data_IF_436435837098
#
_entry.id   IF_436435837098
#
_cell.length_a   1.000
_cell.length_b   1.000
_cell.length_c   1.000
_cell.angle_alpha   90.00
_cell.angle_beta   90.00
_cell.angle_gamma   90.00
#
_symmetry.space_group_name_H-M   'P 1'
#
loop_
_entity.id
_entity.type
_entity.pdbx_description
1 polymer ?
#
# COMPACT_ATOMS: atom_id res chain seq x y z
N UNK A 1 3.82 -17.31 -0.21
CA UNK A 1 3.82 -16.01 -0.78
C UNK A 1 2.70 -15.53 -0.27
N UNK A 2 1.96 -14.94 0.19
CA UNK A 2 0.77 -14.12 0.85
C UNK A 2 0.89 -13.07 -0.05
N UNK A 3 -0.93 -13.29 -0.38
CA UNK A 3 -1.71 -12.21 -1.66
C UNK A 3 -1.68 -10.95 -0.13
N UNK A 4 -1.95 -10.01 -0.48
CA UNK A 4 -2.64 -8.62 -0.28
C UNK A 4 -4.03 -8.30 -0.19
N UNK A 5 -4.05 -6.89 0.33
CA UNK A 5 -5.72 -6.96 0.18
C UNK A 5 -6.22 -6.67 -0.64
N UNK A 6 -5.07 -6.36 -2.23
CA UNK A 6 -5.74 -5.79 -3.60
C UNK A 6 -5.28 -6.98 -4.46
N UNK A 7 -4.36 -8.04 -4.27
CA UNK A 7 -4.33 -9.06 -4.63
C UNK A 7 -4.29 -10.23 -4.07
N UNK A 8 -5.19 -11.31 -4.97
CA UNK A 8 -4.60 -12.77 -4.64
C UNK A 8 -2.96 -13.18 -4.94
N UNK A 9 -2.84 -14.18 -4.15
CA UNK A 9 -1.43 -14.32 -4.09
C UNK A 9 -0.47 -14.61 -5.06
N UNK A 10 -1.43 -15.05 -6.10
CA UNK A 10 -0.49 -15.46 -7.58
C UNK A 10 -0.45 -14.20 -8.56
N UNK A 11 -0.94 -12.82 -8.19
CA UNK A 11 -0.39 -11.80 -8.95
C UNK A 11 0.19 -10.80 -8.18
N UNK A 12 1.42 -10.61 -8.89
CA UNK A 12 2.53 -9.60 -7.98
C UNK A 12 2.07 -8.54 -8.49
N UNK A 13 2.19 -7.72 -6.79
CA UNK A 13 1.70 -6.24 -6.47
C UNK A 13 3.17 -5.38 -5.15
N UNK A 14 2.62 -4.75 -5.37
CA UNK A 14 3.88 -3.60 -4.81
C UNK A 14 2.91 -2.42 -4.29
N UNK A 15 3.05 -2.17 -2.98
CA UNK A 15 2.09 -1.67 -1.54
C UNK A 15 2.95 -0.29 -1.40
N UNK A 16 2.65 0.67 -1.86
CA UNK A 16 3.51 1.97 -1.44
C UNK A 16 2.32 2.84 -0.88
N UNK A 17 2.76 3.61 0.38
CA UNK A 17 1.71 4.78 0.71
C UNK A 17 2.27 6.10 0.10
N UNK A 18 1.25 7.04 -0.39
CA UNK A 18 1.94 8.33 -0.54
C UNK A 18 2.36 9.40 0.24
N UNK A 19 2.19 8.61 1.53
CA UNK A 19 2.87 9.86 2.71
C UNK A 19 4.22 8.47 3.48
N UNK A 20 4.87 9.13 3.85
CA UNK A 20 5.82 8.23 5.22
C UNK A 20 5.38 7.84 6.14
N UNK A 21 4.15 8.19 6.70
CA UNK A 21 3.39 8.29 7.88
C UNK A 21 2.47 7.12 7.62
N UNK A 22 1.85 7.28 6.61
CA UNK A 22 1.01 6.03 6.56
C UNK A 22 2.05 4.87 5.87
N UNK A 23 2.98 4.80 5.34
CA UNK A 23 3.77 3.46 5.25
C UNK A 23 4.60 2.65 6.73
N UNK A 24 4.69 3.90 7.65
CA UNK A 24 4.84 3.85 8.89
C UNK A 24 3.65 3.00 9.44
N UNK A 25 2.52 3.58 9.57
CA UNK A 25 1.33 3.45 10.24
C UNK A 25 0.64 1.87 9.78
N UNK A 26 1.00 1.43 8.29
CA UNK A 26 0.47 0.35 7.87
C UNK A 26 1.47 -0.96 8.58
N UNK A 27 2.55 -0.17 8.39
CA UNK A 27 3.90 -1.41 8.79
C UNK A 27 3.33 -1.61 10.30
N UNK A 28 3.36 -0.86 11.15
CA UNK A 28 3.11 -0.90 12.71
C UNK A 28 1.89 -1.77 13.19
N UNK A 29 0.43 -1.45 12.53
CA UNK A 29 -0.57 -2.42 12.34
C UNK A 29 -0.36 -3.62 12.09
N UNK A 30 0.20 -3.74 10.52
CA UNK A 30 0.60 -5.28 10.24
C UNK A 30 1.57 -6.43 10.84
N UNK A 31 2.49 -5.74 11.66
CA UNK A 31 3.33 -6.44 12.45
C UNK A 31 3.13 -6.37 13.39
N UNK A 32 1.88 -6.09 13.95
CA UNK A 32 1.19 -6.16 15.20
C UNK A 32 2.18 -5.72 16.49
N UNK A 33 2.77 -5.01 16.58
CA UNK A 33 4.44 -4.25 17.21
C UNK A 33 5.47 -3.97 16.71
N UNK A 34 6.30 -4.37 17.81
CA UNK A 34 7.64 -3.76 17.79
C UNK A 34 8.33 -4.73 16.46
N UNK A 35 8.53 -4.06 15.29
CA UNK A 35 9.68 -4.33 14.37
C UNK A 35 11.57 -5.18 14.69
N UNK A 36 11.10 -6.14 14.39
CA UNK A 36 12.53 -7.32 14.71
C UNK A 36 13.32 -7.09 13.61
N UNK A 37 13.21 -6.40 12.33
CA UNK A 37 14.32 -6.18 11.36
C UNK A 37 14.48 -4.66 11.16
N UNK A 38 15.45 -4.78 10.75
CA UNK A 38 15.90 -3.25 10.24
C UNK A 38 14.55 -2.79 8.93
N UNK A 39 14.39 -1.65 9.16
CA UNK A 39 13.78 -0.95 8.21
C UNK A 39 14.15 0.01 8.04
N UNK A 40 13.71 0.48 6.59
CA UNK A 40 13.89 1.89 5.52
C UNK A 40 11.96 2.28 5.02
N UNK A 41 13.09 3.81 5.06
CA UNK A 41 12.08 4.55 4.14
C UNK A 41 12.34 4.65 2.88
N UNK A 42 12.00 4.21 1.53
CA UNK A 42 12.34 4.38 0.17
C UNK A 42 11.78 5.50 -0.18
N UNK A 43 11.45 6.63 -1.11
CA UNK A 43 11.23 7.47 -1.67
C UNK A 43 11.49 7.57 -2.72
N UNK A 44 10.03 7.11 -3.78
CA UNK A 44 10.26 7.30 -5.02
C UNK A 44 9.40 8.37 -5.73
N UNK A 45 10.15 8.46 -7.36
CA UNK A 45 9.21 10.10 -7.78
C UNK A 45 8.59 8.64 -8.94
N UNK A 46 7.16 8.94 -8.88
CA UNK A 46 6.32 8.04 -9.75
C UNK A 46 6.09 9.13 -11.50
N UNK A 47 6.22 8.61 -12.46
CA UNK A 47 5.40 9.88 -13.36
C UNK A 47 4.31 10.32 -13.13
N UNK A 48 4.52 11.76 -13.40
CA UNK A 48 2.89 12.92 -13.38
C UNK A 48 2.06 12.67 -14.53
N UNK A 49 2.11 11.09 -15.14
CA UNK A 49 0.85 10.84 -16.04
C UNK A 49 -0.50 10.54 -15.48
N UNK A 50 -2.00 11.67 -14.93
CA UNK A 50 -2.93 10.92 -14.77
C UNK A 50 -3.49 9.75 -15.49
N UNK A 51 -3.45 9.32 -16.34
CA UNK A 51 -3.54 8.04 -17.24
C UNK A 51 -2.96 6.91 -16.62
N UNK A 52 -1.64 6.88 -16.18
CA UNK A 52 -1.60 5.94 -15.53
C UNK A 52 -1.55 5.74 -13.86
N UNK A 53 -2.66 6.13 -13.74
CA UNK A 53 -3.70 5.50 -12.97
C UNK A 53 -5.06 5.86 -12.65
N UNK A 54 -5.21 4.49 -12.35
CA UNK A 54 -6.94 4.46 -11.25
C UNK A 54 -6.67 4.92 -9.83
N UNK A 55 -7.87 5.81 -9.70
CA UNK A 55 -8.27 6.63 -8.12
C UNK A 55 -9.48 6.33 -7.68
N UNK A 56 -10.30 5.51 -8.00
CA UNK A 56 -11.50 5.27 -7.48
C UNK A 56 -12.35 5.94 -6.35
N UNK A 57 -13.36 6.48 -6.36
CA UNK A 57 -13.89 7.02 -5.23
C UNK A 57 -14.04 6.02 -3.89
N UNK A 58 -14.26 6.85 -2.58
CA UNK A 58 -14.58 5.86 -1.81
C UNK A 58 -15.92 4.82 -2.12
N UNK A 59 -16.98 5.43 -2.70
CA UNK A 59 -18.37 4.73 -3.53
C UNK A 59 -18.21 3.77 -4.35
N UNK A 60 -17.45 4.10 -5.26
CA UNK A 60 -17.06 3.41 -6.30
C UNK A 60 -16.37 2.00 -6.22
N UNK A 61 -15.71 1.78 -4.59
CA UNK A 61 -15.26 0.67 -4.27
C UNK A 61 -16.35 -0.32 -3.50
N UNK A 62 -16.06 -1.78 -3.59
CA UNK A 62 -16.97 -2.63 -3.46
C UNK A 62 -17.24 -2.70 -2.20
N UNK A 63 -18.74 -2.57 -1.86
CA UNK A 63 -19.04 -3.04 -0.47
C UNK A 63 -17.89 -4.11 0.35
N UNK A 64 -17.52 -3.62 1.55
CA UNK A 64 -16.96 -4.45 2.49
C UNK A 64 -15.17 -4.36 2.35
N UNK A 65 -14.90 -3.67 1.43
CA UNK A 65 -13.61 -3.03 0.90
C UNK A 65 -12.44 -3.08 2.04
N UNK A 66 -13.03 -2.20 3.18
CA UNK A 66 -12.47 -2.29 4.16
C UNK A 66 -12.73 -2.79 5.31
N UNK A 67 -13.26 -3.99 5.05
CA UNK A 67 -13.25 -5.14 6.21
C UNK A 67 -12.10 -5.47 6.48
N UNK A 68 -12.34 -5.84 8.01
CA UNK A 68 -10.77 -6.64 8.73
C UNK A 68 -10.95 -8.32 9.36
N UNK A 69 -10.30 -8.73 9.34
CA UNK A 69 -8.83 -9.07 8.31
C UNK A 69 -10.00 -8.81 6.81
N UNK A 70 -8.77 -8.13 5.89
CA UNK A 70 -8.90 -8.04 4.27
C UNK A 70 -9.98 -9.28 3.86
N UNK A 71 -11.17 -8.94 3.22
CA UNK A 71 -12.16 -9.99 2.62
C UNK A 71 -12.01 -10.06 0.76
N UNK A 72 -12.60 -11.01 0.51
CA UNK A 72 -12.89 -11.41 -0.83
C UNK A 72 -13.37 -9.99 -2.06
N UNK A 73 -14.04 -8.78 -1.71
CA UNK A 73 -14.31 -8.08 -2.34
C UNK A 73 -12.92 -6.88 -2.61
N UNK A 74 -12.23 -6.71 -1.98
CA UNK A 74 -10.97 -5.64 -2.16
C UNK A 74 -9.96 -6.23 -3.30
N UNK A 75 -9.74 -7.72 -3.00
CA UNK A 75 -8.75 -8.76 -3.80
C UNK A 75 -9.65 -9.08 -5.14
N UNK A 76 -10.72 -9.13 -5.26
CA UNK A 76 -11.14 -9.52 -6.95
C UNK A 76 -11.02 -8.37 -7.33
N UNK A 77 -11.51 -7.13 -6.72
CA UNK A 77 -11.29 -5.56 -7.28
C UNK A 77 -10.18 -5.84 -7.87
N UNK A 78 -8.75 -5.89 -6.98
CA UNK A 78 -7.60 -5.13 -7.21
C UNK A 78 -6.86 -6.28 -8.15
N UNK A 79 -7.21 -7.52 -7.76
CA UNK A 79 -6.93 -8.76 -9.37
C UNK A 79 -7.16 -8.84 -10.20
N UNK A 80 -8.39 -8.13 -10.34
CA UNK A 80 -9.37 -7.59 -11.63
C UNK A 80 -8.60 -6.89 -12.46
N UNK A 81 -8.29 -5.24 -11.55
CA UNK A 81 -7.81 -4.61 -12.25
C UNK A 81 -6.17 -4.99 -12.58
N UNK A 82 -5.16 -5.62 -11.85
CA UNK A 82 -3.94 -6.31 -12.24
C UNK A 82 -4.08 -7.17 -13.65
N UNK A 83 -4.99 -7.91 -13.78
CA UNK A 83 -5.11 -8.37 -14.86
C UNK A 83 -5.62 -7.98 -15.88
N UNK A 84 -6.10 -7.14 -15.69
CA UNK A 84 -6.28 -5.38 -16.92
C UNK A 84 -5.33 -5.14 -17.66
N UNK A 85 -4.52 -4.87 -16.47
CA UNK A 85 -3.52 -4.22 -16.72
C UNK A 85 -3.27 -2.78 -18.03
N UNK A 86 -4.03 -1.97 -17.31
CA UNK A 86 -4.32 -0.51 -18.30
C UNK A 86 -3.84 0.71 -17.73
N UNK A 87 -3.41 0.36 -16.28
CA UNK A 87 -2.87 1.26 -15.77
C UNK A 87 -1.53 0.99 -14.81
N UNK A 88 -0.91 1.92 -14.51
CA UNK A 88 0.64 1.24 -13.67
C UNK A 88 0.03 1.05 -12.11
N UNK A 89 -0.72 2.10 -11.54
CA UNK A 89 -0.94 2.20 -10.49
C UNK A 89 -2.41 2.40 -9.83
N UNK A 90 -2.91 1.62 -9.00
CA UNK A 90 -4.44 2.04 -8.06
C UNK A 90 -4.28 2.71 -6.97
N UNK A 91 -4.76 3.89 -7.05
CA UNK A 91 -4.58 4.76 -5.73
C UNK A 91 -6.24 4.14 -4.79
N UNK A 92 -5.68 4.06 -3.97
CA UNK A 92 -6.49 3.64 -3.20
C UNK A 92 -6.57 4.16 -1.42
N UNK A 93 -8.06 4.52 -0.61
CA UNK A 93 -8.10 4.98 0.69
C UNK A 93 -7.12 3.68 1.57
N UNK A 94 -5.65 4.47 2.20
CA UNK A 94 -6.33 3.22 3.62
C UNK A 94 -7.05 2.94 3.86
N UNK A 95 -7.46 1.47 4.64
CA UNK A 95 -8.14 1.12 5.65
C UNK A 95 -7.31 1.36 7.21
N UNK A 96 -6.19 1.92 7.66
CA UNK A 96 -6.27 2.44 8.61
C UNK A 96 -6.16 3.25 9.11
N UNK A 97 -5.74 4.65 8.13
CA UNK A 97 -5.99 5.69 7.88
C UNK A 97 -6.88 6.37 6.52
N UNK A 98 -8.41 6.55 6.78
CA UNK A 98 -9.04 6.66 5.39
C UNK A 98 -8.85 8.21 5.17
N UNK A 99 -7.94 9.04 5.52
CA UNK A 99 -7.80 10.59 5.31
C UNK A 99 -6.43 10.54 4.11
N UNK A 100 -5.63 9.57 4.66
CA UNK A 100 -4.57 8.67 3.50
C UNK A 100 -4.74 7.61 2.64
N UNK A 101 -3.90 7.39 1.72
CA UNK A 101 -4.15 6.77 0.56
C UNK A 101 -2.98 6.03 0.11
N UNK A 102 -2.96 4.80 0.16
CA UNK A 102 -2.14 3.93 -0.81
C UNK A 102 -1.92 3.97 -2.37
N UNK A 103 -0.88 3.27 -3.12
CA UNK A 103 -0.84 3.01 -3.79
C UNK A 103 -0.52 1.75 -4.39
N UNK A 104 -1.27 0.90 -4.94
CA UNK A 104 -1.00 -0.65 -5.45
C UNK A 104 -0.16 -0.24 -6.96
N UNK A 105 1.14 -0.58 -6.81
CA UNK A 105 1.84 -0.56 -8.29
C UNK A 105 1.64 -2.22 -9.09
N UNK A 106 1.50 -2.07 -10.02
CA UNK A 106 1.10 -3.16 -11.18
C UNK A 106 2.38 -3.64 -11.91
N UNK A 107 3.42 -4.51 -11.66
CA UNK A 107 4.73 -4.66 -11.70
C UNK A 107 4.80 -5.38 -13.30
N UNK A 108 3.79 -5.54 -13.60
CA UNK A 108 3.63 -6.09 -15.19
C UNK A 108 3.32 -4.95 -16.45
N UNK A 109 3.18 -3.93 -16.23
CA UNK A 109 3.17 -2.74 -16.79
C UNK A 109 4.08 -2.14 -16.45
N UNK A 110 3.89 -1.59 -18.76
CA UNK A 110 5.35 -1.10 -19.35
C UNK A 110 6.27 0.24 -18.76
N UNK A 111 5.18 1.15 -18.02
CA UNK A 111 5.39 2.24 -17.73
C UNK A 111 6.24 2.01 -15.86
N UNK A 112 6.01 1.00 -15.41
CA UNK A 112 6.66 0.53 -13.93
C UNK A 112 8.63 1.24 -14.67
N UNK A 113 9.03 1.11 -15.33
CA UNK A 113 10.31 1.17 -15.92
C UNK A 113 10.76 2.64 -15.89
N UNK A 114 9.89 3.41 -15.17
CA UNK A 114 9.94 5.26 -14.97
C UNK A 114 9.89 5.88 -13.57
N UNK A 115 9.55 4.47 -12.73
CA UNK A 115 9.50 4.86 -11.35
C UNK A 115 10.99 5.33 -10.40
N UNK A 116 11.31 6.17 -10.62
CA UNK A 116 12.60 6.48 -9.88
C UNK A 116 12.95 6.28 -8.13
N UNK A 117 14.01 5.90 -7.69
CA UNK A 117 14.12 6.06 -6.50
C UNK A 117 14.85 7.29 -6.04
N UNK A 118 14.20 8.40 -5.48
CA UNK A 118 14.85 9.45 -5.30
C UNK A 118 15.77 9.06 -3.81
N UNK A 119 15.23 8.50 -2.68
CA UNK A 119 16.20 8.21 -1.70
C UNK A 119 15.76 6.75 -1.05
N UNK A 120 16.89 6.48 0.30
CA UNK A 120 16.63 5.07 0.81
C UNK A 120 17.08 5.66 2.34
N UNK A 121 16.35 5.86 3.61
CA UNK A 121 16.62 6.65 4.86
C UNK A 121 16.26 5.16 5.69
N UNK A 122 17.19 4.77 6.55
CA UNK A 122 17.00 3.77 7.91
C UNK A 122 15.87 4.67 8.40
N UNK A 123 14.93 3.41 8.87
CA UNK A 123 14.14 3.99 9.62
C UNK A 123 13.62 3.36 11.23
N UNK A 124 13.54 4.02 12.10
CA UNK A 124 13.12 3.34 13.59
C UNK A 124 12.07 3.76 14.09
N UNK A 125 11.27 3.24 14.18
CA UNK A 125 9.93 4.08 15.44
C UNK A 125 10.39 4.46 16.70
N UNK A 126 9.50 5.30 17.46
CA UNK A 126 10.20 6.12 18.55
C UNK A 126 9.93 4.62 18.95
N UNK A 127 10.73 4.65 20.14
CA UNK A 127 10.55 3.52 21.37
C UNK A 127 9.94 3.93 22.17
N UNK A 128 8.96 5.04 22.62
CA UNK A 128 8.32 5.30 22.86
C UNK A 128 6.81 4.83 23.10
N UNK A 129 6.73 4.54 21.54
CA UNK A 129 5.75 3.93 20.76
C UNK A 129 5.41 2.40 21.77
N UNK A 130 6.20 1.55 22.10
CA UNK A 130 6.35 0.42 22.83
C UNK A 130 5.70 0.35 24.53
N UNK A 131 6.17 1.93 24.95
CA UNK A 131 6.59 1.57 26.44
C UNK A 131 4.66 1.73 26.74
N UNK A 132 4.32 0.13 27.45
CA UNK A 132 3.47 0.50 28.12
C UNK A 132 3.75 1.25 29.48
N UNK A 133 3.14 2.06 29.85
CA UNK A 133 3.47 3.06 31.06
C UNK A 133 2.47 2.45 31.94
N UNK A 134 3.47 1.95 32.95
CA UNK A 134 2.94 1.16 34.25
C UNK A 134 2.37 2.52 34.69
N UNK A 135 1.30 2.64 34.75
CA UNK A 135 1.11 4.09 36.34
C UNK A 135 0.09 2.84 37.52
#
# INVERSE_FOLDING_TARGET
MEGGRWNETELPAVYMGLSAAICCLETFVHQAGRPQIPMTITRFSLPDDPELYLEPRPGDLPEGWDSLPSDKPSVDFGSQWLRDGKQMGLIVPSVVLPLERNVVINPAHPAVGSIEVLDIQNFRYDERMFKLNQS
#
